data_IF_633371229807
#
_entry.id   IF_633371229807
#
_cell.length_a   1.000
_cell.length_b   1.000
_cell.length_c   1.000
_cell.angle_alpha   90.00
_cell.angle_beta   90.00
_cell.angle_gamma   90.00
#
_symmetry.space_group_name_H-M   'P 1'
#
loop_
_entity.id
_entity.type
_entity.pdbx_description
1 polymer ?
#
# COMPACT_ATOMS: atom_id res chain seq x y z
N UNK A 1 0.65 -10.48 32.42
CA UNK A 1 0.93 -9.68 31.29
C UNK A 1 1.81 -8.83 30.54
N UNK A 2 2.13 -9.77 29.78
CA UNK A 2 3.35 -10.00 29.21
C UNK A 2 3.67 -10.76 28.30
N UNK A 3 2.48 -10.86 27.92
CA UNK A 3 2.50 -11.54 25.88
C UNK A 3 3.06 -10.36 24.99
N UNK A 4 2.08 -9.71 25.10
CA UNK A 4 1.42 -8.19 24.40
C UNK A 4 3.23 -7.23 24.74
N UNK A 5 3.25 -7.10 25.74
CA UNK A 5 4.47 -6.40 26.26
C UNK A 5 6.04 -6.68 25.22
N UNK A 6 6.56 -8.39 25.31
CA UNK A 6 7.34 -8.97 24.59
C UNK A 6 6.51 -8.94 23.13
N UNK A 7 5.91 -8.72 22.80
CA UNK A 7 5.42 -8.73 21.49
C UNK A 7 6.03 -6.79 20.79
N UNK A 8 6.06 -6.06 21.61
CA UNK A 8 6.10 -4.71 21.25
C UNK A 8 7.68 -4.75 21.50
N UNK A 9 8.25 -5.24 22.45
CA UNK A 9 9.93 -5.02 23.03
C UNK A 9 10.69 -5.96 21.68
N UNK A 10 9.87 -7.14 21.30
CA UNK A 10 10.90 -7.06 20.30
C UNK A 10 11.03 -6.88 18.81
N UNK A 11 9.87 -5.91 18.46
CA UNK A 11 9.34 -5.20 17.44
C UNK A 11 10.23 -3.31 17.67
N UNK A 12 9.70 -3.25 18.87
CA UNK A 12 10.57 -1.95 18.85
C UNK A 12 12.32 -1.74 18.76
N UNK A 13 13.15 -2.96 19.72
CA UNK A 13 14.31 -2.94 19.90
C UNK A 13 15.18 -3.13 18.05
N UNK A 14 14.74 -3.58 17.54
CA UNK A 14 15.34 -3.72 15.68
C UNK A 14 14.87 -3.06 14.85
N UNK A 15 13.67 -2.91 15.10
CA UNK A 15 12.52 -1.62 13.92
C UNK A 15 12.07 -0.67 14.37
N UNK A 16 12.60 -0.02 15.28
CA UNK A 16 12.28 1.63 15.23
C UNK A 16 12.20 2.13 13.92
N UNK A 17 13.22 2.17 12.96
CA UNK A 17 13.50 2.73 11.79
C UNK A 17 12.09 2.86 10.66
N UNK A 18 12.06 1.48 10.52
CA UNK A 18 10.66 0.83 9.94
C UNK A 18 9.57 1.58 10.38
N UNK A 19 9.17 1.60 12.04
CA UNK A 19 7.84 2.04 12.57
C UNK A 19 7.58 3.38 12.14
N UNK A 20 8.68 4.08 12.32
CA UNK A 20 8.87 6.00 11.69
C UNK A 20 8.66 5.75 10.35
N UNK A 21 8.74 5.03 9.25
CA UNK A 21 8.76 5.04 8.17
C UNK A 21 7.39 4.49 7.98
N UNK A 22 6.68 3.79 8.13
CA UNK A 22 5.54 3.37 7.92
C UNK A 22 4.77 4.34 8.19
N UNK A 23 4.89 4.89 9.86
CA UNK A 23 3.85 5.99 10.04
C UNK A 23 3.91 7.64 9.05
N UNK A 24 5.25 7.53 8.80
CA UNK A 24 5.27 8.65 7.58
C UNK A 24 4.40 8.72 6.36
N UNK A 25 4.83 7.14 5.67
CA UNK A 25 4.36 6.90 4.67
C UNK A 25 2.62 6.61 4.34
N UNK A 26 2.12 5.91 5.39
CA UNK A 26 0.62 5.84 5.74
C UNK A 26 -0.22 7.01 6.19
N UNK A 27 0.70 7.51 7.11
CA UNK A 27 -0.19 8.33 8.11
C UNK A 27 0.31 9.84 7.62
N UNK A 28 0.78 10.06 7.86
CA UNK A 28 1.46 11.55 7.96
C UNK A 28 1.52 12.31 6.17
N UNK A 29 2.05 11.00 5.18
CA UNK A 29 2.44 11.81 3.40
C UNK A 29 0.73 12.00 3.11
N UNK A 30 -0.20 10.80 3.01
CA UNK A 30 -1.32 11.13 2.79
C UNK A 30 -2.15 12.09 3.13
N UNK A 31 -2.13 12.83 4.94
CA UNK A 31 -2.48 12.98 5.33
C UNK A 31 -2.30 14.69 5.02
N UNK A 32 -0.61 15.34 4.95
CA UNK A 32 -0.47 16.45 4.49
C UNK A 32 -0.78 16.48 3.26
N UNK A 33 -0.49 15.86 2.21
CA UNK A 33 -0.36 15.96 0.58
C UNK A 33 -1.27 15.74 0.73
N UNK A 34 -2.87 15.74 0.56
CA UNK A 34 -4.30 15.48 0.90
C UNK A 34 -5.06 16.80 1.53
N UNK A 35 -4.64 17.69 2.77
CA UNK A 35 -4.98 18.83 3.35
C UNK A 35 -5.86 19.39 2.78
N UNK A 36 -5.47 19.84 1.74
CA UNK A 36 -5.63 21.22 0.80
C UNK A 36 -6.48 20.55 -0.20
N UNK A 37 -7.50 21.25 -0.27
CA UNK A 37 -8.49 21.10 -1.19
C UNK A 37 -8.08 20.89 -2.92
N UNK A 38 -7.19 21.74 -3.49
CA UNK A 38 -6.98 21.89 -4.46
C UNK A 38 -5.78 20.72 -4.98
N UNK A 39 -5.43 20.07 -4.07
CA UNK A 39 -4.57 19.31 -4.72
C UNK A 39 -5.13 17.48 -3.82
N UNK A 40 -6.96 17.58 -3.98
CA UNK A 40 -7.43 16.43 -3.94
C UNK A 40 -8.06 16.34 -5.42
N UNK A 41 -7.97 18.03 -5.98
CA UNK A 41 -8.61 17.78 -7.26
C UNK A 41 -7.53 17.60 -8.37
N UNK A 42 -6.38 17.50 -8.05
CA UNK A 42 -5.13 17.55 -9.05
C UNK A 42 -5.19 15.96 -9.18
N UNK A 43 -4.93 15.27 -10.31
CA UNK A 43 -4.88 13.89 -10.77
C UNK A 43 -3.40 13.81 -10.40
N UNK A 44 -2.40 14.39 -11.12
CA UNK A 44 -1.18 14.33 -10.72
C UNK A 44 -0.66 13.87 -9.11
N UNK A 45 -1.26 14.56 -7.73
CA UNK A 45 -1.06 14.45 -7.13
C UNK A 45 -2.02 13.34 -6.04
N UNK A 46 -2.97 12.93 -6.72
CA UNK A 46 -3.43 11.97 -6.43
C UNK A 46 -3.38 10.61 -6.30
N UNK A 47 -2.56 10.56 -7.77
CA UNK A 47 -2.06 9.11 -8.32
C UNK A 47 -0.39 9.05 -7.33
N UNK A 48 0.41 10.43 -7.29
CA UNK A 48 1.56 10.50 -6.65
C UNK A 48 1.46 9.65 -4.83
N UNK A 49 0.06 9.96 -4.06
CA UNK A 49 -0.21 10.11 -2.70
C UNK A 49 -0.70 8.14 -2.85
N UNK A 50 -1.26 8.00 -4.05
CA UNK A 50 -1.84 6.42 -3.61
C UNK A 50 -0.39 5.10 -4.38
N UNK A 51 0.27 6.01 -4.73
CA UNK A 51 1.71 5.06 -5.13
C UNK A 51 2.41 4.48 -3.83
N UNK A 52 2.58 6.29 -3.00
CA UNK A 52 3.20 5.80 -1.53
C UNK A 52 2.49 5.61 -0.80
N UNK A 53 1.19 5.32 -0.90
CA UNK A 53 -0.13 4.49 0.14
C UNK A 53 0.29 3.28 -0.06
N UNK A 54 0.61 3.05 -1.67
CA UNK A 54 0.44 1.40 -1.67
C UNK A 54 1.73 1.22 -1.12
N UNK A 55 3.03 1.27 -1.68
CA UNK A 55 4.44 1.39 -0.87
C UNK A 55 4.59 1.45 0.51
N UNK A 56 3.37 2.36 1.05
CA UNK A 56 3.54 2.49 2.69
C UNK A 56 2.63 1.16 2.70
N UNK A 57 1.56 0.32 2.56
CA UNK A 57 1.02 -0.74 2.82
C UNK A 57 1.68 -1.96 2.60
N UNK A 58 2.57 -2.17 1.82
CA UNK A 58 3.32 -2.99 1.71
C UNK A 58 4.90 -3.07 3.07
N UNK A 59 5.31 -1.60 3.67
CA UNK A 59 6.09 -1.52 4.37
C UNK A 59 5.35 -2.16 5.65
N UNK A 60 4.02 -1.83 5.70
CA UNK A 60 3.28 -2.21 6.97
C UNK A 60 2.87 -4.13 6.87
N UNK A 61 2.98 -4.35 5.96
CA UNK A 61 2.99 -5.74 5.78
C UNK A 61 4.07 -6.96 6.21
N UNK A 62 5.45 -5.98 5.76
CA UNK A 62 6.33 -6.19 5.91
C UNK A 62 6.73 -6.35 7.46
N UNK A 63 6.88 -5.33 8.04
CA UNK A 63 6.66 -4.88 9.58
C UNK A 63 5.63 -5.90 10.38
N UNK A 64 4.66 -6.17 9.91
CA UNK A 64 4.01 -7.40 10.62
C UNK A 64 4.29 -8.82 10.40
N UNK A 65 4.82 -8.93 9.66
CA UNK A 65 5.21 -10.53 9.20
C UNK A 65 6.36 -10.39 9.56
N UNK A 66 7.66 -9.78 8.95
CA UNK A 66 9.36 -9.79 9.48
C UNK A 66 9.82 -10.10 11.05
N UNK A 67 8.82 -9.43 11.89
CA UNK A 67 9.31 -10.17 13.00
C UNK A 67 8.95 -11.80 13.83
N UNK A 68 7.86 -11.73 13.29
CA UNK A 68 7.30 -13.38 13.45
C UNK A 68 8.47 -14.37 12.97
N UNK A 69 8.92 -14.09 11.55
CA UNK A 69 9.74 -15.02 10.64
C UNK A 69 11.30 -15.33 11.19
N UNK A 70 11.64 -13.93 12.18
CA UNK A 70 12.84 -14.10 12.76
C UNK A 70 12.94 -14.45 13.84
N UNK A 71 11.54 -15.13 14.66
CA UNK A 71 11.80 -15.94 15.75
C UNK A 71 11.61 -17.16 15.87
N UNK A 72 10.96 -17.45 14.49
CA UNK A 72 11.66 -19.16 13.67
C UNK A 72 12.44 -19.54 12.70
N UNK A 73 13.17 -18.07 12.26
CA UNK A 73 14.49 -18.49 11.21
C UNK A 73 15.60 -17.95 11.97
N UNK A 74 16.52 -18.64 10.89
CA UNK A 74 17.93 -18.45 11.40
C UNK A 74 18.53 -16.67 10.95
N UNK A 75 18.80 -16.50 12.03
CA UNK A 75 19.40 -15.23 12.32
C UNK A 75 20.73 -14.32 11.23
N UNK A 76 20.77 -15.16 10.13
CA UNK A 76 21.74 -15.54 8.92
C UNK A 76 21.21 -14.60 7.96
N UNK A 77 19.52 -14.77 8.00
CA UNK A 77 18.73 -14.79 6.69
C UNK A 77 18.42 -13.00 6.47
N UNK A 78 18.96 -12.16 7.52
CA UNK A 78 18.40 -10.69 7.68
C UNK A 78 18.23 -9.98 6.44
N UNK A 79 18.21 -10.20 5.61
CA UNK A 79 18.60 -9.42 4.36
C UNK A 79 16.71 -9.45 3.41
N UNK A 80 16.47 -8.07 3.16
CA UNK A 80 15.73 -7.61 2.38
C UNK A 80 16.13 -8.66 0.73
N UNK A 81 15.52 -9.78 0.97
CA UNK A 81 15.68 -10.51 -0.18
C UNK A 81 15.20 -10.58 -1.60
N UNK A 82 16.02 -11.00 -2.73
CA UNK A 82 15.74 -10.90 -4.14
C UNK A 82 14.44 -11.88 -4.13
N UNK A 83 13.81 -12.68 -3.59
CA UNK A 83 12.69 -13.13 -3.43
C UNK A 83 11.65 -12.45 -3.07
N UNK A 84 11.97 -11.75 -1.44
CA UNK A 84 10.63 -10.61 -1.20
C UNK A 84 10.50 -9.90 -2.39
N UNK A 85 11.28 -8.84 -3.74
CA UNK A 85 11.27 -8.32 -4.29
C UNK A 85 10.85 -9.23 -5.31
N UNK A 86 11.08 -10.31 -5.74
CA UNK A 86 10.59 -10.88 -6.87
C UNK A 86 9.14 -11.73 -6.46
N UNK A 87 8.96 -11.46 -5.76
CA UNK A 87 7.43 -12.23 -5.60
C UNK A 87 6.74 -11.11 -5.59
N UNK A 88 7.18 -9.83 -4.65
CA UNK A 88 5.95 -9.30 -4.68
C UNK A 88 6.04 -8.49 -6.13
N UNK A 89 6.84 -8.19 -7.06
CA UNK A 89 7.23 -7.93 -8.64
C UNK A 89 6.24 -9.21 -9.30
N UNK A 90 6.32 -10.81 -9.17
CA UNK A 90 5.58 -11.57 -9.74
C UNK A 90 3.85 -11.23 -9.60
N UNK A 91 3.38 -11.27 -8.12
CA UNK A 91 1.93 -11.20 -7.77
C UNK A 91 1.48 -9.49 -8.51
N UNK A 92 2.28 -8.45 -8.44
CA UNK A 92 1.72 -7.16 -9.25
C UNK A 92 1.44 -6.92 -10.72
N UNK A 93 2.78 -7.90 -11.38
CA UNK A 93 2.42 -8.26 -12.93
C UNK A 93 0.76 -8.97 -12.93
N UNK A 94 1.10 -10.13 -12.13
CA UNK A 94 -0.03 -11.38 -12.21
C UNK A 94 -1.28 -10.41 -12.09
N UNK A 95 -0.99 -9.46 -10.90
CA UNK A 95 -2.64 -8.47 -10.29
C UNK A 95 -3.16 -7.54 -12.13
N UNK A 96 -1.68 -7.20 -12.26
CA UNK A 96 -2.32 -6.27 -13.15
C UNK A 96 -2.17 -6.76 -14.29
N UNK A 97 -1.81 -7.97 -15.22
CA UNK A 97 -2.03 -8.25 -16.44
C UNK A 97 -3.33 -8.83 -15.91
N UNK A 98 -4.52 -9.39 -15.09
CA UNK A 98 -5.58 -10.08 -14.79
C UNK A 98 -6.58 -8.92 -14.75
N UNK A 99 -6.03 -8.08 -14.29
CA UNK A 99 -6.96 -6.86 -14.17
C UNK A 99 -7.29 -5.99 -15.62
N UNK A 100 -6.52 -5.98 -16.16
CA UNK A 100 -6.29 -5.23 -17.76
C UNK A 100 -6.73 -6.30 -18.14
N UNK A 101 -6.85 -7.59 -18.41
CA UNK A 101 -6.98 -8.35 -18.93
C UNK A 101 -8.63 -8.91 -19.16
N UNK A 102 -9.40 -8.67 -18.07
CA UNK A 102 -10.49 -8.43 -17.41
C UNK A 102 -11.36 -7.25 -17.54
N UNK A 103 -10.74 -6.43 -17.98
CA UNK A 103 -11.13 -4.72 -18.57
C UNK A 103 -11.18 -4.43 -19.82
N UNK A 104 -10.20 -5.07 -20.86
CA UNK A 104 -10.09 -5.30 -21.81
C UNK A 104 -11.68 -6.10 -22.47
N UNK A 105 -12.24 -6.60 -21.32
CA UNK A 105 -13.32 -7.99 -22.32
C UNK A 105 -14.52 -7.53 -22.48
N UNK A 106 -14.84 -5.96 -21.28
CA UNK A 106 -16.15 -5.50 -21.27
C UNK A 106 -15.94 -3.67 -21.52
N UNK A 107 -16.71 -3.20 -22.03
CA UNK A 107 -17.34 -1.59 -22.18
C UNK A 107 -16.69 -0.57 -21.16
N UNK A 108 -15.77 -0.21 -21.00
CA UNK A 108 -15.66 0.78 -19.55
C UNK A 108 -16.30 1.71 -18.69
N UNK A 109 -17.16 1.81 -20.02
CA UNK A 109 -17.93 2.79 -19.52
C UNK A 109 -19.87 2.21 -19.90
N UNK A 110 -20.29 2.03 -18.41
CA UNK A 110 -21.49 1.65 -18.40
C UNK A 110 -22.72 2.23 -19.42
N UNK A 111 -22.67 2.02 -20.55
CA UNK A 111 -23.63 2.86 -21.55
C UNK A 111 -25.29 2.88 -21.25
N UNK A 112 -25.66 2.12 -20.36
CA UNK A 112 -27.35 2.12 -20.05
C UNK A 112 -27.68 2.61 -18.80
N UNK A 113 -26.62 3.13 -18.03
CA UNK A 113 -27.03 3.30 -16.84
C UNK A 113 -27.56 4.41 -16.75
N UNK A 114 -29.00 4.44 -15.70
CA UNK A 114 -29.30 5.43 -15.88
C UNK A 114 -29.24 6.85 -15.44
N UNK A 115 -28.34 7.09 -14.28
CA UNK A 115 -27.38 8.20 -13.74
C UNK A 115 -26.05 8.05 -14.57
N UNK A 116 -25.94 8.13 -16.31
CA UNK A 116 -25.06 8.12 -16.80
C UNK A 116 -24.71 9.56 -17.01
N UNK A 117 -26.02 10.18 -17.74
CA UNK A 117 -26.40 11.66 -18.11
C UNK A 117 -26.10 12.57 -16.50
N UNK A 118 -26.32 12.22 -15.40
CA UNK A 118 -26.17 13.21 -14.31
C UNK A 118 -24.69 12.82 -13.48
N UNK A 119 -24.06 11.84 -14.03
CA UNK A 119 -22.41 11.89 -13.97
C UNK A 119 -21.46 12.31 -14.67
N UNK A 120 -21.78 12.71 -15.78
CA UNK A 120 -20.87 13.28 -17.15
C UNK A 120 -21.22 14.91 -16.56
N UNK A 121 -22.96 15.27 -16.32
CA UNK A 121 -22.75 16.79 -15.94
C UNK A 121 -22.30 17.16 -14.20
N UNK A 122 -21.64 16.14 -13.88
CA UNK A 122 -21.31 16.25 -12.27
C UNK A 122 -20.09 17.10 -12.25
N UNK A 123 -20.22 18.32 -12.23
CA UNK A 123 -19.58 19.45 -12.05
C UNK A 123 -19.03 19.71 -10.54
N UNK A 124 -18.77 19.28 -9.55
CA UNK A 124 -17.84 19.32 -8.57
C UNK A 124 -17.26 20.71 -8.66
#
# INVERSE_FOLDING_TARGET
>A
MSEETVYFYKRFNNYEAWFYINLILNFLSPLLLLMDRDNKRSENILLTVSIIVLCGHWVDYYQMIMPGIFEFGTKDGAGFGIIEIGTAMGFVGLFTFTVLSSLSKKPLIAKNHPFLQESLNHHL
#
